data_IF_132441295840
#
_entry.id   IF_132441295840
#
_cell.length_a   1.000
_cell.length_b   1.000
_cell.length_c   1.000
_cell.angle_alpha   90.00
_cell.angle_beta   90.00
_cell.angle_gamma   90.00
#
_symmetry.space_group_name_H-M   'P 1'
#
loop_
_entity.id
_entity.type
_entity.pdbx_description
1 polymer ?
#
# COMPACT_ATOMS: atom_id res chain seq x y z
N UNK A 1 -31.30 -1.41 -38.73
CA UNK A 1 -31.70 -2.62 -38.28
C UNK A 1 -30.85 -3.81 -38.14
N UNK A 2 -29.99 -4.15 -39.05
CA UNK A 2 -28.95 -5.40 -39.43
C UNK A 2 -27.82 -5.14 -38.21
N UNK A 3 -27.33 -4.19 -38.41
CA UNK A 3 -26.33 -3.58 -37.50
C UNK A 3 -26.14 -3.56 -35.96
N UNK A 4 -27.80 -3.05 -35.97
CA UNK A 4 -28.22 -3.28 -34.41
C UNK A 4 -28.58 -4.86 -33.45
N UNK A 5 -28.79 -5.63 -34.69
CA UNK A 5 -29.00 -7.14 -34.60
C UNK A 5 -27.92 -7.72 -33.89
N UNK A 6 -26.68 -7.22 -35.32
CA UNK A 6 -25.67 -7.66 -35.12
C UNK A 6 -24.59 -7.23 -33.72
N UNK A 7 -25.01 -5.60 -33.19
CA UNK A 7 -24.53 -5.28 -31.85
C UNK A 7 -24.81 -6.31 -30.86
N UNK A 8 -26.28 -6.26 -30.75
CA UNK A 8 -26.84 -6.69 -29.56
C UNK A 8 -26.13 -7.92 -28.77
N UNK A 9 -26.38 -8.88 -30.52
CA UNK A 9 -25.81 -10.19 -30.39
C UNK A 9 -24.33 -10.45 -29.88
N UNK A 10 -23.91 -10.17 -30.36
CA UNK A 10 -21.90 -9.94 -30.11
C UNK A 10 -22.23 -8.91 -28.22
N UNK A 11 -22.91 -8.18 -27.96
CA UNK A 11 -22.68 -7.64 -26.55
C UNK A 11 -23.46 -8.85 -25.91
N UNK A 12 -23.96 -9.49 -26.16
CA UNK A 12 -24.75 -10.59 -25.03
C UNK A 12 -23.98 -12.10 -25.32
N UNK A 13 -22.71 -12.30 -25.99
CA UNK A 13 -22.35 -13.29 -25.85
C UNK A 13 -20.60 -13.09 -25.17
N UNK A 14 -20.38 -11.70 -25.40
CA UNK A 14 -19.39 -11.52 -24.81
C UNK A 14 -19.21 -11.09 -23.11
N UNK A 15 -18.46 -11.65 -22.44
CA UNK A 15 -18.25 -11.13 -21.14
C UNK A 15 -18.01 -9.75 -20.92
N UNK A 16 -18.71 -9.34 -19.96
CA UNK A 16 -18.57 -7.78 -19.34
C UNK A 16 -17.29 -7.44 -19.17
N UNK A 17 -15.86 -8.10 -18.96
CA UNK A 17 -14.67 -7.43 -18.63
C UNK A 17 -14.29 -7.48 -20.53
N UNK A 18 -14.57 -8.31 -21.61
CA UNK A 18 -14.14 -7.72 -22.68
C UNK A 18 -14.82 -6.85 -22.95
N UNK A 19 -15.75 -6.35 -22.84
CA UNK A 19 -17.05 -5.61 -23.26
C UNK A 19 -16.09 -3.75 -22.87
N UNK A 20 -15.47 -4.24 -21.27
CA UNK A 20 -14.74 -2.90 -21.07
C UNK A 20 -13.55 -2.49 -21.57
N UNK A 21 -12.77 -3.95 -21.38
CA UNK A 21 -11.46 -3.83 -21.55
C UNK A 21 -10.69 -4.22 -23.00
N UNK A 22 -11.43 -4.95 -23.55
CA UNK A 22 -11.28 -5.38 -25.00
C UNK A 22 -11.98 -4.52 -26.10
N UNK A 23 -12.31 -3.67 -25.92
CA UNK A 23 -12.82 -2.73 -27.22
C UNK A 23 -12.74 -2.88 -28.71
N UNK A 24 -11.02 -2.65 -28.57
CA UNK A 24 -11.18 -2.73 -30.46
C UNK A 24 -11.63 -4.27 -30.68
N UNK A 25 -10.77 -5.31 -30.20
CA UNK A 25 -11.33 -7.09 -30.85
C UNK A 25 -12.82 -6.59 -31.06
N UNK A 26 -13.91 -6.85 -30.05
CA UNK A 26 -14.92 -6.00 -29.99
C UNK A 26 -15.46 -5.73 -31.28
N UNK A 27 -15.10 -4.34 -31.54
CA UNK A 27 -14.76 -3.37 -33.04
C UNK A 27 -14.57 -3.76 -33.95
N UNK A 28 -13.14 -4.64 -34.22
CA UNK A 28 -12.75 -5.29 -35.23
C UNK A 28 -13.90 -6.50 -35.58
N UNK A 29 -14.48 -7.14 -34.67
CA UNK A 29 -15.53 -8.42 -34.58
C UNK A 29 -16.44 -8.16 -35.19
N UNK A 30 -17.15 -6.93 -34.94
CA UNK A 30 -18.60 -6.46 -35.51
C UNK A 30 -18.27 -5.50 -36.68
N UNK A 31 -17.36 -5.01 -37.37
CA UNK A 31 -17.15 -4.60 -38.24
C UNK A 31 -17.20 -5.34 -39.37
N UNK A 32 -16.33 -6.75 -38.91
CA UNK A 32 -15.91 -7.55 -40.09
C UNK A 32 -17.39 -8.61 -40.28
N UNK A 33 -18.16 -8.68 -39.56
CA UNK A 33 -19.91 -9.37 -39.06
C UNK A 33 -20.66 -8.48 -40.42
N UNK A 34 -20.69 -6.84 -39.96
CA UNK A 34 -21.46 -6.10 -40.50
C UNK A 34 -20.61 -5.55 -42.31
N UNK A 35 -19.64 -5.76 -42.47
CA UNK A 35 -18.92 -5.70 -43.87
C UNK A 35 -19.39 -6.78 -44.84
N UNK A 36 -19.35 -8.10 -43.70
CA UNK A 36 -19.98 -9.25 -44.43
C UNK A 36 -21.20 -9.66 -45.05
N UNK A 37 -22.17 -8.60 -44.20
CA UNK A 37 -23.29 -8.55 -44.22
C UNK A 37 -23.92 -7.71 -45.33
N UNK A 38 -23.23 -6.68 -45.24
CA UNK A 38 -23.60 -5.51 -46.42
C UNK A 38 -22.71 -5.24 -47.59
N UNK A 39 -21.57 -6.47 -47.75
CA UNK A 39 -21.27 -6.92 -49.23
C UNK A 39 -21.71 -6.84 -50.61
N UNK A 40 -23.25 -7.83 -50.55
CA UNK A 40 -24.15 -8.18 -51.65
C UNK A 40 -24.56 -6.46 -52.11
N UNK A 41 -25.01 -5.55 -51.02
CA UNK A 41 -25.20 -3.73 -51.25
C UNK A 41 -24.00 -3.31 -51.57
N UNK A 42 -22.61 -3.62 -51.94
CA UNK A 42 -22.14 -3.18 -52.23
C UNK A 42 -21.44 -1.83 -51.42
N UNK A 43 -21.54 -1.71 -49.99
CA UNK A 43 -21.25 -1.17 -49.05
C UNK A 43 -20.24 -1.36 -48.31
N UNK A 44 -19.02 -0.61 -48.18
CA UNK A 44 -17.70 -0.78 -47.39
C UNK A 44 -18.09 -0.38 -45.92
N UNK A 45 -17.98 -1.30 -44.89
CA UNK A 45 -17.60 -0.50 -43.61
C UNK A 45 -16.40 -0.52 -43.11
N UNK A 46 -15.69 0.94 -43.32
CA UNK A 46 -14.38 1.54 -42.73
C UNK A 46 -14.36 1.38 -41.33
N UNK A 47 -15.41 1.80 -39.97
CA UNK A 47 -14.72 1.38 -38.75
C UNK A 47 -16.72 1.02 -38.16
N UNK A 48 -15.83 0.48 -36.86
CA UNK A 48 -17.05 0.29 -36.03
C UNK A 48 -16.74 0.67 -34.87
N UNK A 49 -17.43 1.28 -33.66
CA UNK A 49 -17.03 2.12 -32.61
C UNK A 49 -18.50 1.87 -31.15
N UNK A 50 -17.94 1.33 -30.63
CA UNK A 50 -18.69 1.19 -29.30
C UNK A 50 -19.01 2.50 -28.68
N UNK A 51 -20.17 3.25 -28.57
CA UNK A 51 -19.83 4.53 -28.22
C UNK A 51 -20.69 4.60 -26.33
N UNK A 52 -21.15 3.93 -25.90
CA UNK A 52 -21.73 3.75 -24.45
C UNK A 52 -22.40 2.46 -24.19
N UNK A 53 -21.89 2.32 -23.29
CA UNK A 53 -22.54 0.86 -22.73
C UNK A 53 -23.45 0.93 -21.10
N UNK A 54 -24.78 0.87 -21.47
CA UNK A 54 -25.64 1.16 -20.14
C UNK A 54 -26.15 0.30 -19.32
N UNK A 55 -24.98 0.11 -18.03
CA UNK A 55 -24.79 -1.18 -17.24
C UNK A 55 -26.16 -0.37 -16.27
N UNK A 56 -27.28 -1.72 -15.56
CA UNK A 56 -28.23 -1.85 -14.93
C UNK A 56 -27.27 -1.35 -13.56
N UNK A 57 -27.67 -0.10 -12.41
CA UNK A 57 -27.72 0.22 -11.43
C UNK A 57 -27.01 -0.28 -10.20
N UNK A 58 -27.88 -1.85 -9.94
CA UNK A 58 -27.46 -3.12 -9.50
C UNK A 58 -26.23 -3.11 -10.01
N UNK A 59 -26.12 -3.99 -10.76
CA UNK A 59 -24.88 -4.78 -11.63
C UNK A 59 -23.38 -3.45 -11.28
N UNK A 60 -23.47 -2.15 -11.60
CA UNK A 60 -22.41 -1.35 -11.19
C UNK A 60 -22.09 -1.17 -10.13
N UNK A 61 -23.37 -1.53 -8.49
CA UNK A 61 -22.95 -1.11 -7.15
C UNK A 61 -22.27 -2.45 -7.05
N UNK A 62 -22.96 -3.39 -7.92
CA UNK A 62 -22.29 -4.92 -7.71
C UNK A 62 -20.38 -5.01 -7.76
N UNK A 63 -20.40 -4.47 -8.93
CA UNK A 63 -18.81 -4.41 -9.39
C UNK A 63 -17.65 -3.24 -8.98
N UNK A 64 -18.64 -2.15 -8.11
CA UNK A 64 -17.68 -1.24 -7.25
C UNK A 64 -17.50 -1.81 -6.50
N UNK A 65 -18.39 -2.49 -5.44
CA UNK A 65 -18.36 -3.48 -4.36
C UNK A 65 -17.31 -4.04 -4.59
N UNK A 66 -17.16 -5.02 -5.53
CA UNK A 66 -15.98 -6.09 -5.79
C UNK A 66 -14.80 -5.34 -6.15
N UNK A 67 -14.24 -4.26 -6.85
CA UNK A 67 -13.38 -3.48 -7.21
C UNK A 67 -13.08 -3.17 -5.88
N UNK A 68 -13.47 -2.72 -5.15
CA UNK A 68 -12.91 -2.01 -3.66
C UNK A 68 -12.60 -3.42 -2.83
N UNK A 69 -13.14 -4.28 -2.59
CA UNK A 69 -12.79 -5.82 -1.72
C UNK A 69 -11.16 -5.78 -2.39
N UNK A 70 -11.14 -6.09 -3.80
CA UNK A 70 -9.82 -6.51 -4.23
C UNK A 70 -8.88 -5.72 -3.89
N UNK A 71 -8.86 -4.21 -4.43
CA UNK A 71 -8.22 -3.44 -3.78
C UNK A 71 -7.75 -3.16 -2.79
N UNK A 72 -8.83 -3.30 -1.67
CA UNK A 72 -7.92 -3.36 -0.36
C UNK A 72 -7.43 -4.14 0.10
N UNK A 73 -7.86 -5.65 -0.79
CA UNK A 73 -6.99 -6.75 -0.74
C UNK A 73 -5.42 -6.57 -0.85
N UNK A 74 -5.24 -6.09 -2.13
CA UNK A 74 -4.34 -5.96 -2.89
C UNK A 74 -3.21 -4.92 -2.05
N UNK A 75 -4.03 -4.00 -0.98
CA UNK A 75 -3.36 -2.67 -0.41
C UNK A 75 -2.69 -3.29 0.61
N UNK A 76 -3.70 -4.14 1.80
CA UNK A 76 -3.38 -4.61 2.55
C UNK A 76 -1.78 -5.70 2.34
N UNK A 77 -2.31 -6.35 1.06
CA UNK A 77 -0.76 -7.43 0.98
C UNK A 77 0.33 -6.37 0.58
N UNK A 78 0.39 -5.65 -0.03
CA UNK A 78 1.53 -4.56 -0.53
C UNK A 78 2.34 -3.97 1.25
N UNK A 79 1.08 -3.44 1.79
CA UNK A 79 1.66 -3.20 3.26
C UNK A 79 2.59 -4.25 4.14
N UNK A 80 2.06 -5.42 4.18
CA UNK A 80 2.82 -6.60 4.97
C UNK A 80 3.67 -6.96 4.23
N UNK A 81 3.55 -6.53 2.98
CA UNK A 81 5.15 -6.98 2.46
C UNK A 81 6.05 -6.02 2.69
N UNK A 82 5.72 -4.53 2.48
CA UNK A 82 6.15 -3.49 2.33
C UNK A 82 7.14 -3.56 4.21
N UNK A 83 6.43 -3.81 5.10
CA UNK A 83 6.17 -3.68 6.67
C UNK A 83 7.48 -5.03 6.86
N UNK A 84 7.49 -5.91 6.20
CA UNK A 84 8.39 -7.29 6.33
C UNK A 84 9.44 -6.63 5.53
N UNK A 85 10.10 -6.17 4.92
CA UNK A 85 10.94 -5.64 4.07
C UNK A 85 11.80 -4.46 5.24
N UNK A 86 10.86 -3.78 5.31
CA UNK A 86 11.30 -2.84 6.44
C UNK A 86 12.27 -3.27 7.59
N UNK A 87 11.29 -4.16 7.94
CA UNK A 87 11.24 -4.66 9.85
C UNK A 87 12.98 -5.52 9.45
N UNK A 88 13.12 -6.50 8.36
CA UNK A 88 14.22 -7.08 7.76
C UNK A 88 15.51 -5.96 7.78
N UNK A 89 15.57 -5.14 7.25
CA UNK A 89 16.60 -4.06 7.17
C UNK A 89 16.85 -3.15 8.20
N UNK A 90 15.81 -3.14 9.22
CA UNK A 90 15.66 -2.61 10.27
C UNK A 90 16.70 -3.66 11.12
N UNK A 91 15.83 -4.57 11.30
CA UNK A 91 17.01 -5.73 12.11
C UNK A 91 17.91 -6.37 12.04
N UNK A 92 18.94 -6.01 10.37
CA UNK A 92 20.03 -6.13 9.97
C UNK A 92 20.42 -4.85 10.06
N UNK A 93 20.27 -3.78 9.61
CA UNK A 93 21.11 -2.83 10.63
C UNK A 93 21.27 -2.45 11.99
N UNK A 94 20.89 -3.28 12.59
CA UNK A 94 20.79 -3.20 14.52
C UNK A 94 21.62 -3.77 15.05
N UNK A 95 21.62 -5.48 14.04
CA UNK A 95 22.54 -6.11 14.03
C UNK A 95 24.12 -5.35 13.55
N UNK A 96 24.21 -4.67 12.86
CA UNK A 96 25.58 -3.94 12.15
C UNK A 96 25.85 -3.24 13.25
N UNK A 97 24.77 -2.27 13.96
CA UNK A 97 25.52 -0.92 14.67
C UNK A 97 25.87 -2.07 16.20
N UNK A 98 25.13 -2.98 17.01
CA UNK A 98 25.46 -4.09 17.88
C UNK A 98 26.72 -4.45 17.59
N UNK A 99 27.27 -4.87 16.48
CA UNK A 99 28.45 -5.94 16.19
C UNK A 99 29.77 -4.70 16.62
N UNK A 100 29.15 -3.42 15.85
CA UNK A 100 30.53 -2.34 16.14
C UNK A 100 30.10 -1.53 17.84
N UNK A 101 32.02 -1.86 18.39
CA UNK A 101 31.78 -1.32 19.68
C UNK A 101 31.66 0.60 19.78
N UNK A 102 30.30 0.67 20.34
CA UNK A 102 30.14 2.16 20.31
C UNK A 102 29.16 2.61 19.52
N UNK A 103 28.81 1.87 18.74
CA UNK A 103 28.00 1.83 17.36
C UNK A 103 26.50 2.44 18.13
N UNK A 104 25.63 1.82 18.24
CA UNK A 104 24.54 2.38 19.15
C UNK A 104 24.80 3.20 19.95
N UNK A 105 25.85 4.08 20.37
CA UNK A 105 25.87 5.33 20.88
C UNK A 105 26.35 6.51 19.97
N UNK A 106 26.65 5.75 18.93
CA UNK A 106 27.02 6.96 17.93
C UNK A 106 25.19 7.54 17.31
N UNK A 107 24.73 6.19 16.91
CA UNK A 107 23.31 6.30 16.21
C UNK A 107 22.49 7.35 17.20
N UNK A 108 22.44 7.14 18.90
CA UNK A 108 21.76 8.09 19.69
C UNK A 108 22.19 9.28 19.75
N UNK A 109 23.29 9.61 19.40
CA UNK A 109 24.25 11.00 19.19
C UNK A 109 24.05 11.54 18.10
N UNK A 110 23.82 10.78 17.12
CA UNK A 110 22.92 11.28 15.11
C UNK A 110 21.21 11.28 16.40
N UNK A 111 20.92 10.65 16.39
CA UNK A 111 19.49 11.00 16.52
C UNK A 111 19.18 12.04 17.85
N UNK A 112 19.65 12.33 18.60
CA UNK A 112 19.83 13.40 19.25
C UNK A 112 20.00 14.75 18.54
N UNK A 113 21.07 14.51 17.88
CA UNK A 113 21.45 15.90 17.22
C UNK A 113 20.31 16.23 15.64
N UNK A 114 19.82 15.06 15.45
CA UNK A 114 18.59 15.14 14.48
C UNK A 114 17.32 15.98 15.32
N UNK A 115 16.89 15.65 16.78
CA UNK A 115 15.64 15.89 17.32
C UNK A 115 16.33 17.21 17.92
N UNK A 116 17.45 17.96 18.62
CA UNK A 116 17.85 19.23 18.77
C UNK A 116 17.75 20.10 17.39
N UNK A 117 17.76 19.89 16.02
CA UNK A 117 16.99 20.64 15.22
C UNK A 117 15.86 20.69 15.08
N UNK A 118 15.41 20.01 15.42
CA UNK A 118 13.78 19.87 15.41
C UNK A 118 12.57 21.21 16.67
N UNK A 119 12.36 21.94 16.41
CA UNK A 119 11.71 22.60 17.48
C UNK A 119 11.32 22.13 18.62
N UNK A 120 11.92 21.18 19.58
CA UNK A 120 10.96 20.76 20.51
C UNK A 120 12.04 20.73 21.96
N UNK A 121 11.30 21.89 23.35
CA UNK A 121 11.88 21.96 24.06
C UNK A 121 12.25 21.05 25.59
N UNK A 122 11.99 20.19 25.45
CA UNK A 122 12.11 18.56 26.65
C UNK A 122 12.75 17.45 25.76
N UNK A 123 13.83 17.16 26.28
CA UNK A 123 14.44 15.70 25.44
C UNK A 123 14.40 14.72 26.77
N UNK A 124 13.59 13.57 26.98
CA UNK A 124 14.09 13.25 27.87
C UNK A 124 15.27 12.04 27.99
N UNK A 125 15.99 11.80 28.48
CA UNK A 125 17.05 10.75 28.34
C UNK A 125 17.24 9.56 29.17
N UNK A 126 16.85 8.77 28.50
CA UNK A 126 16.90 6.93 29.21
C UNK A 126 18.77 6.67 29.01
N UNK A 127 19.16 6.77 30.16
CA UNK A 127 20.51 6.75 30.61
C UNK A 127 20.56 4.93 30.12
N UNK A 128 21.78 4.94 28.79
CA UNK A 128 22.24 3.59 28.61
C UNK A 128 22.39 2.94 30.02
N UNK A 129 22.08 1.33 30.46
CA UNK A 129 22.37 0.05 31.60
C UNK A 129 24.04 0.21 31.44
N UNK A 130 24.67 0.48 30.22
CA UNK A 130 26.24 0.24 29.98
C UNK A 130 27.06 1.35 30.91
N UNK A 131 26.44 2.45 31.21
CA UNK A 131 26.75 3.31 31.73
C UNK A 131 26.96 3.20 33.34
N UNK A 132 26.58 1.97 33.87
CA UNK A 132 26.27 1.76 35.27
C UNK A 132 27.60 0.83 35.81
N UNK A 133 28.22 0.29 34.57
CA UNK A 133 29.58 -0.15 34.53
C UNK A 133 30.96 0.85 34.62
N UNK A 134 30.79 2.02 34.31
CA UNK A 134 31.41 3.58 34.38
C UNK A 134 31.12 4.16 35.52
N UNK A 135 30.26 4.35 35.92
CA UNK A 135 29.93 4.46 37.60
C UNK A 135 29.31 3.75 38.36
N UNK A 136 30.25 3.26 39.07
CA UNK A 136 29.88 2.33 40.20
C UNK A 136 29.41 2.63 41.82
N UNK A 137 29.41 3.54 41.45
CA UNK A 137 29.02 4.78 43.11
C UNK A 137 27.39 5.11 43.01
N UNK A 138 26.56 4.73 41.65
CA UNK A 138 25.26 5.17 41.79
C UNK A 138 24.27 4.45 42.33
N UNK A 139 24.73 2.91 42.75
CA UNK A 139 23.95 2.39 43.49
C UNK A 139 23.81 2.67 44.78
N UNK A 140 24.59 3.20 45.27
CA UNK A 140 24.52 3.72 46.67
C UNK A 140 24.03 4.74 47.09
N UNK A 141 23.55 6.07 46.16
CA UNK A 141 22.79 7.10 45.77
C UNK A 141 21.38 6.98 45.79
N UNK A 142 20.71 5.75 44.85
CA UNK A 142 19.68 5.30 44.82
C UNK A 142 18.87 4.16 45.63
N UNK A 143 19.98 3.99 46.21
CA UNK A 143 19.01 3.01 48.04
C UNK A 143 19.36 3.84 48.93
N UNK A 144 19.63 4.98 49.11
CA UNK A 144 19.43 6.45 49.81
C UNK A 144 18.99 7.27 49.87
N UNK A 145 18.15 7.27 48.50
CA UNK A 145 17.32 7.92 48.46
C UNK A 145 15.55 7.36 48.41
N UNK A 146 15.59 5.92 48.44
CA UNK A 146 14.65 5.10 48.79
C UNK A 146 13.96 4.88 50.36
N UNK A 147 15.31 5.16 50.40
CA UNK A 147 15.55 4.84 52.73
C UNK A 147 14.65 5.80 53.12
N UNK A 148 15.09 7.10 52.57
CA UNK A 148 14.48 8.44 53.15
C UNK A 148 13.08 8.42 52.70
N UNK A 149 12.83 8.01 51.85
CA UNK A 149 11.32 8.20 52.00
C UNK A 149 10.45 7.11 52.51
N UNK A 150 10.94 6.23 53.36
CA UNK A 150 9.95 5.35 54.15
C UNK A 150 10.45 6.11 55.72
N UNK A 151 11.38 6.44 55.88
CA UNK A 151 11.55 7.16 57.48
C UNK A 151 10.51 8.45 57.55
N UNK A 152 10.07 8.96 56.43
CA UNK A 152 9.21 10.19 56.97
C UNK A 152 7.37 10.17 56.27
N UNK A 153 7.10 8.88 56.78
CA UNK A 153 5.81 8.11 56.86
C UNK A 153 5.08 7.48 58.30
N UNK A 154 6.02 7.27 59.32
CA UNK A 154 5.76 7.15 60.72
C UNK A 154 6.01 8.23 61.60
#
# INVERSE_FOLDING_TARGET
>A
QLAQTTLRSVAGTADLDELLSERDKLNHTIQKIVDESTDPWGIKVIAVEIKDVLLPSEMQRAIARQAEAERNRRAAVIQAEGEQQASEKLAEASAILSASEGGITLRMLRSLSEIANSQNTTVLFPLPLELRKILPETDNFIRKSIQKNEETKE
#
